data_IF_508481206062
#
_entry.id   IF_508481206062
#
_cell.length_a   1.000
_cell.length_b   1.000
_cell.length_c   1.000
_cell.angle_alpha   90.00
_cell.angle_beta   90.00
_cell.angle_gamma   90.00
#
_symmetry.space_group_name_H-M   'P 1'
#
loop_
_entity.id
_entity.type
_entity.pdbx_description
1 polymer ?
#
# COMPACT_ATOMS: atom_id res chain seq x y z
N UNK A 1 -9.30 4.13 -43.19
CA UNK A 1 -8.54 2.73 -42.58
C UNK A 1 -8.86 2.48 -41.03
N UNK A 2 -9.85 1.46 -40.60
CA UNK A 2 -9.83 1.37 -39.57
C UNK A 2 -8.88 1.12 -38.45
N UNK A 3 -8.71 1.50 -36.94
CA UNK A 3 -7.65 1.80 -36.53
C UNK A 3 -7.63 0.10 -35.92
N UNK A 4 -7.04 -0.66 -36.59
CA UNK A 4 -6.75 -1.87 -35.62
C UNK A 4 -6.35 -2.20 -34.46
N UNK A 5 -7.25 -2.08 -33.69
CA UNK A 5 -6.81 -2.71 -32.52
C UNK A 5 -5.52 -3.58 -32.53
N UNK A 6 -5.88 -4.38 -32.74
CA UNK A 6 -4.69 -5.81 -32.85
C UNK A 6 -3.06 -5.34 -33.12
N UNK A 7 -2.61 -3.95 -32.98
CA UNK A 7 -1.42 -3.50 -32.46
C UNK A 7 -0.64 -2.87 -31.61
N UNK A 8 -1.43 -2.90 -30.56
CA UNK A 8 -1.35 -1.97 -29.78
C UNK A 8 -0.26 -2.38 -28.83
N UNK A 9 0.82 -1.93 -28.57
CA UNK A 9 2.33 -2.54 -28.29
C UNK A 9 2.21 -3.32 -26.65
N UNK A 10 2.93 -4.37 -26.33
CA UNK A 10 2.66 -4.95 -25.12
C UNK A 10 3.64 -4.26 -24.27
N UNK A 11 4.87 -3.56 -24.54
CA UNK A 11 5.68 -2.91 -23.62
C UNK A 11 6.45 -1.57 -24.50
N UNK A 12 6.61 -0.19 -24.09
CA UNK A 12 7.35 0.23 -24.65
C UNK A 12 7.97 1.48 -23.70
N UNK A 13 9.61 1.41 -23.88
CA UNK A 13 10.33 1.56 -22.48
C UNK A 13 10.26 3.13 -22.80
N UNK A 14 10.05 3.95 -24.16
CA UNK A 14 9.80 5.39 -24.29
C UNK A 14 8.66 6.08 -23.93
N UNK A 15 7.52 4.77 -24.01
CA UNK A 15 6.24 5.38 -23.64
C UNK A 15 7.16 5.30 -21.83
N UNK A 16 6.81 4.36 -21.44
CA UNK A 16 6.99 4.60 -20.26
C UNK A 16 7.94 5.38 -19.48
N UNK A 17 8.77 6.09 -19.82
CA UNK A 17 9.70 6.92 -19.34
C UNK A 17 8.68 8.34 -19.79
N UNK A 18 7.96 8.11 -20.76
CA UNK A 18 6.92 9.35 -21.14
C UNK A 18 6.08 9.84 -19.95
N UNK A 19 5.64 8.66 -19.62
CA UNK A 19 3.90 7.97 -18.57
C UNK A 19 4.60 8.72 -17.34
N UNK A 20 6.02 8.53 -17.19
CA UNK A 20 6.61 8.39 -15.69
C UNK A 20 7.23 10.19 -15.36
N UNK A 21 7.75 10.90 -16.52
CA UNK A 21 7.81 11.99 -16.92
C UNK A 21 6.35 13.00 -16.60
N UNK A 22 5.19 13.01 -17.30
CA UNK A 22 3.90 13.29 -17.36
C UNK A 22 3.43 13.19 -16.06
N UNK A 23 3.86 11.84 -15.54
CA UNK A 23 3.03 11.86 -13.78
C UNK A 23 4.14 13.00 -12.93
N UNK A 24 5.17 12.89 -13.20
CA UNK A 24 5.85 13.86 -11.97
C UNK A 24 5.94 15.12 -12.41
N UNK A 25 5.45 15.42 -13.72
CA UNK A 25 5.47 17.09 -14.21
C UNK A 25 4.18 17.03 -13.97
N UNK A 26 3.16 17.38 -15.25
CA UNK A 26 2.20 17.98 -15.12
C UNK A 26 1.30 17.12 -14.09
N UNK A 27 0.81 16.35 -14.12
CA UNK A 27 0.01 15.60 -13.23
C UNK A 27 0.29 15.75 -11.32
N UNK A 28 1.47 15.62 -11.19
CA UNK A 28 1.44 16.30 -9.87
C UNK A 28 1.18 18.02 -9.40
N UNK A 29 2.36 18.65 -10.67
CA UNK A 29 1.89 20.01 -10.54
C UNK A 29 0.39 20.50 -10.77
N UNK A 30 -0.67 19.98 -11.74
CA UNK A 30 -2.00 20.27 -12.20
C UNK A 30 -2.81 19.81 -9.98
N UNK A 31 -2.47 17.91 -9.86
CA UNK A 31 -3.40 17.87 -8.38
C UNK A 31 -3.00 18.79 -7.60
N UNK A 32 -1.69 19.27 -7.36
CA UNK A 32 -1.39 20.37 -6.27
C UNK A 32 -1.89 21.20 -6.13
N UNK A 33 -2.03 22.31 -6.83
CA UNK A 33 -2.81 23.44 -6.92
C UNK A 33 -4.69 23.19 -7.18
N UNK A 34 -4.69 22.35 -7.59
CA UNK A 34 -5.97 21.85 -7.36
C UNK A 34 -6.67 21.28 -5.33
N UNK A 35 -5.84 20.39 -5.48
CA UNK A 35 -5.92 20.18 -4.14
C UNK A 35 -5.67 20.75 -3.36
N UNK A 36 -5.10 22.49 -2.78
CA UNK A 36 -4.64 23.04 -2.35
C UNK A 36 -5.60 24.38 -2.51
N UNK A 37 -6.39 24.64 -3.61
CA UNK A 37 -7.46 25.16 -3.79
C UNK A 37 -8.99 24.73 -2.88
N UNK A 38 -8.95 23.15 -3.03
CA UNK A 38 -10.07 22.49 -2.78
C UNK A 38 -10.04 23.05 -1.13
N UNK A 39 -8.94 22.53 -0.41
CA UNK A 39 -8.92 23.43 0.89
C UNK A 39 -9.03 25.13 1.39
N UNK A 40 -9.38 26.05 0.16
CA UNK A 40 -10.50 26.98 0.62
C UNK A 40 -11.88 26.67 0.71
N UNK A 41 -12.02 27.19 2.10
CA UNK A 41 -13.13 27.58 2.63
C UNK A 41 -14.40 26.99 1.69
N UNK A 42 -14.76 27.26 0.67
CA UNK A 42 -15.59 27.62 -0.05
C UNK A 42 -15.99 25.76 -0.79
N UNK A 43 -14.63 25.64 -0.97
CA UNK A 43 -14.19 24.32 -1.69
C UNK A 43 -14.28 23.19 -0.79
N UNK A 44 -13.56 23.35 0.04
CA UNK A 44 -13.67 22.08 1.77
C UNK A 44 -14.66 22.23 2.02
N UNK A 45 -15.86 22.59 2.46
CA UNK A 45 -16.85 22.64 2.91
C UNK A 45 -17.75 21.88 1.62
N UNK A 46 -17.71 21.81 0.75
CA UNK A 46 -19.09 21.30 0.07
C UNK A 46 -17.75 20.24 -0.90
N UNK A 47 -17.09 20.17 -0.98
CA UNK A 47 -15.98 18.80 -1.72
C UNK A 47 -15.14 18.15 -0.89
N UNK A 48 -14.30 18.47 -0.26
CA UNK A 48 -13.27 18.01 0.10
C UNK A 48 -12.93 17.31 1.55
N UNK A 49 -13.91 18.21 2.31
CA UNK A 49 -14.88 17.95 3.92
C UNK A 49 -14.45 16.56 4.14
N UNK A 50 -15.87 15.85 3.31
CA UNK A 50 -16.08 14.35 3.91
C UNK A 50 -15.14 13.20 3.50
N UNK A 51 -13.95 13.21 2.43
CA UNK A 51 -12.57 13.46 2.42
C UNK A 51 -11.93 13.20 3.62
N UNK A 52 -11.74 14.20 4.04
CA UNK A 52 -11.21 14.57 5.63
C UNK A 52 -12.01 13.81 7.19
N UNK A 53 -13.24 13.56 6.93
CA UNK A 53 -13.98 13.27 7.57
C UNK A 53 -13.15 11.79 8.50
N UNK A 54 -12.73 11.60 7.72
CA UNK A 54 -11.54 10.53 8.23
C UNK A 54 -10.12 10.49 8.91
N UNK A 55 -9.91 11.75 10.01
CA UNK A 55 -8.39 11.63 10.45
C UNK A 55 -7.76 10.67 10.45
N UNK A 56 -8.10 9.52 10.95
CA UNK A 56 -7.67 8.41 11.13
C UNK A 56 -7.76 7.69 9.48
N UNK A 57 -6.88 8.03 8.92
CA UNK A 57 -7.27 7.36 7.35
C UNK A 57 -7.32 5.87 7.02
N UNK A 58 -7.90 5.35 6.29
CA UNK A 58 -7.88 3.81 6.30
C UNK A 58 -7.62 4.10 4.32
N UNK A 59 -7.33 2.70 3.89
CA UNK A 59 -7.02 2.62 2.52
C UNK A 59 -8.73 2.69 1.65
N UNK A 60 -9.53 2.79 2.24
CA UNK A 60 -11.30 2.94 1.67
C UNK A 60 -10.72 4.64 1.76
N UNK A 61 -10.58 5.26 2.51
CA UNK A 61 -10.61 6.75 2.07
C UNK A 61 -9.93 7.26 1.07
N UNK A 62 -9.06 6.78 0.47
CA UNK A 62 -8.62 6.81 -0.66
C UNK A 62 -9.13 7.27 -1.89
N UNK A 63 -10.29 6.85 -2.07
CA UNK A 63 -11.46 6.48 -2.75
C UNK A 63 -12.62 7.38 -2.89
N UNK A 64 -12.74 8.02 -1.61
CA UNK A 64 -14.21 8.71 -1.04
C UNK A 64 -13.80 10.36 -1.17
N UNK A 65 -14.32 10.49 -2.47
CA UNK A 65 -14.36 11.69 -3.13
C UNK A 65 -15.78 12.03 -3.78
N UNK A 66 -16.27 13.28 -3.34
CA UNK A 66 -17.47 13.50 -4.42
C UNK A 66 -17.21 13.59 -5.72
N UNK A 67 -17.89 13.39 -6.17
CA UNK A 67 -18.21 13.14 -7.83
C UNK A 67 -17.74 14.15 -8.34
N UNK A 68 -17.60 15.38 -8.02
CA UNK A 68 -17.09 16.56 -9.06
C UNK A 68 -15.22 16.55 -9.09
N UNK A 69 -14.63 16.21 -7.80
CA UNK A 69 -13.17 15.72 -7.25
C UNK A 69 -13.12 14.11 -8.23
N UNK A 70 -14.51 13.64 -8.23
CA UNK A 70 -13.42 12.15 -9.58
C UNK A 70 -13.37 12.42 -10.75
N UNK A 71 -14.18 13.32 -11.42
CA UNK A 71 -14.13 13.32 -12.47
C UNK A 71 -12.67 14.24 -12.71
N UNK A 72 -12.61 15.19 -12.07
CA UNK A 72 -11.11 15.96 -12.01
C UNK A 72 -9.99 14.93 -11.68
N UNK A 73 -9.74 14.38 -10.74
CA UNK A 73 -8.86 13.06 -10.69
C UNK A 73 -8.64 12.30 -11.63
N UNK A 74 -10.10 12.00 -11.90
CA UNK A 74 -9.77 10.50 -13.36
C UNK A 74 -9.18 11.36 -14.69
N UNK A 75 -9.71 12.75 -15.25
CA UNK A 75 -9.07 13.26 -15.89
C UNK A 75 -7.61 13.81 -15.68
N UNK A 76 -6.95 13.79 -14.69
CA UNK A 76 -5.57 14.18 -14.24
C UNK A 76 -4.95 12.97 -14.65
N UNK A 77 -5.36 11.60 -14.30
CA UNK A 77 -4.85 10.38 -14.29
C UNK A 77 -4.70 10.14 -15.23
N UNK A 78 -5.98 10.12 -16.63
CA UNK A 78 -5.57 10.21 -18.19
C UNK A 78 -4.93 10.77 -18.92
N UNK A 79 -3.97 11.80 -18.49
CA UNK A 79 -3.11 13.22 -18.83
C UNK A 79 -1.76 11.71 -19.40
N UNK A 80 -1.31 11.03 -18.46
CA UNK A 80 0.06 10.30 -19.08
C UNK A 80 -0.32 9.29 -19.56
N UNK A 81 -1.76 8.52 -20.14
CA UNK A 81 -1.84 7.48 -20.77
C UNK A 81 -2.61 8.13 -22.13
N UNK A 82 -3.63 8.88 -22.31
CA UNK A 82 -4.04 9.72 -23.57
C UNK A 82 -2.86 10.22 -24.21
N UNK A 83 -1.66 11.31 -23.35
CA UNK A 83 -0.42 11.48 -24.41
C UNK A 83 0.28 10.68 -24.47
N UNK A 84 0.48 9.77 -23.79
CA UNK A 84 1.21 8.21 -24.91
C UNK A 84 0.26 8.18 -26.14
N UNK A 85 -0.34 7.65 -25.76
CA UNK A 85 -1.43 7.09 -27.26
C UNK A 85 -1.25 8.41 -28.36
N UNK A 86 -1.65 9.55 -28.00
CA UNK A 86 -1.10 10.30 -28.92
C UNK A 86 0.14 10.64 -29.20
N UNK A 87 0.94 10.45 -28.94
CA UNK A 87 2.48 10.50 -29.35
C UNK A 87 2.86 9.03 -29.97
N UNK A 88 1.63 7.81 -30.01
CA UNK A 88 2.19 7.18 -30.45
C UNK A 88 3.22 6.15 -29.57
N UNK A 89 3.24 6.45 -28.18
CA UNK A 89 4.16 5.60 -27.70
C UNK A 89 4.14 4.72 -26.54
N UNK A 90 2.39 4.58 -26.75
CA UNK A 90 1.48 4.36 -25.62
C UNK A 90 1.75 2.22 -26.02
N UNK A 91 1.36 2.08 -24.65
CA UNK A 91 1.79 0.00 -24.74
C UNK A 91 0.70 0.23 -23.05
N UNK A 92 0.32 -1.37 -23.26
CA UNK A 92 -0.78 -2.26 -22.72
C UNK A 92 -0.27 -2.11 -21.16
N UNK A 93 1.07 -2.63 -21.29
CA UNK A 93 1.60 -2.98 -19.44
C UNK A 93 2.24 -1.68 -18.93
N UNK A 94 2.17 -0.65 -19.89
CA UNK A 94 2.68 0.60 -18.97
C UNK A 94 1.05 1.03 -18.65
N UNK A 95 0.15 1.19 -19.24
CA UNK A 95 -1.16 1.53 -18.59
C UNK A 95 -1.41 0.87 -17.47
N UNK A 96 -1.35 -0.82 -17.94
CA UNK A 96 -1.58 -1.54 -16.00
C UNK A 96 -0.63 -1.05 -15.43
N UNK A 97 0.44 -0.94 -15.48
CA UNK A 97 1.12 -1.01 -14.45
C UNK A 97 1.33 0.88 -13.41
N UNK A 98 0.74 1.86 -14.90
CA UNK A 98 0.70 3.49 -14.01
C UNK A 98 -0.60 3.17 -13.35
N UNK A 99 -2.17 2.50 -13.80
CA UNK A 99 -3.07 2.29 -12.61
C UNK A 99 -2.71 1.75 -11.51
N UNK A 100 -2.05 0.51 -11.62
CA UNK A 100 -1.90 -0.15 -10.62
C UNK A 100 -0.62 0.67 -9.56
N UNK A 101 0.14 1.51 -9.78
CA UNK A 101 0.94 2.09 -9.02
C UNK A 101 0.26 3.78 -8.73
N UNK A 102 -0.76 4.09 -8.85
CA UNK A 102 -1.80 5.03 -8.80
C UNK A 102 -2.65 4.52 -7.49
N UNK A 103 -3.07 3.56 -7.66
CA UNK A 103 -3.99 2.46 -6.50
C UNK A 103 -2.92 2.38 -5.66
N UNK A 104 -1.95 1.99 -6.05
CA UNK A 104 -0.56 1.53 -4.58
C UNK A 104 -0.52 2.64 -3.84
N UNK A 105 0.10 3.97 -4.57
CA UNK A 105 0.30 4.61 -3.80
C UNK A 105 -0.93 5.50 -2.70
N UNK A 106 -1.85 5.47 -3.69
CA UNK A 106 -3.30 5.92 -2.83
C UNK A 106 -2.96 5.15 -1.96
N UNK A 107 -3.28 3.78 -1.77
CA UNK A 107 -3.65 3.04 -0.44
C UNK A 107 -2.50 3.33 -0.04
N UNK A 108 -1.22 3.21 0.09
CA UNK A 108 -0.15 3.92 0.96
C UNK A 108 -0.60 4.40 1.55
N UNK A 109 -0.38 5.85 0.96
CA UNK A 109 -0.76 7.48 1.93
C UNK A 109 -2.24 7.37 2.72
N UNK A 110 -2.75 6.66 2.83
CA UNK A 110 -4.38 6.30 3.43
C UNK A 110 -4.30 5.42 4.45
N UNK A 111 -3.42 4.05 4.53
CA UNK A 111 -2.94 3.40 5.11
C UNK A 111 -3.10 3.39 6.57
N UNK A 112 -2.47 4.29 7.40
CA UNK A 112 -2.00 4.75 8.64
C UNK A 112 -0.98 4.18 9.41
N UNK A 113 -0.29 3.43 8.50
CA UNK A 113 0.83 2.27 8.95
C UNK A 113 1.58 2.74 8.28
N UNK A 114 2.84 2.94 8.28
CA UNK A 114 4.05 3.32 8.56
C UNK A 114 4.78 2.13 7.60
N UNK A 115 5.06 2.14 6.75
CA UNK A 115 5.49 1.10 5.70
C UNK A 115 6.84 1.17 5.01
N UNK A 116 7.37 1.89 4.79
CA UNK A 116 8.29 2.75 3.93
C UNK A 116 10.16 2.47 4.81
N UNK A 117 10.69 1.82 5.16
CA UNK A 117 11.81 1.67 5.74
C UNK A 117 13.31 2.62 5.04
N UNK A 118 13.51 3.17 6.39
CA UNK A 118 14.49 4.24 5.98
C UNK A 118 15.80 3.70 5.73
N UNK A 119 15.72 2.84 5.17
CA UNK A 119 17.16 2.27 4.29
C UNK A 119 17.17 2.79 2.84
N UNK A 120 15.73 2.71 2.69
CA UNK A 120 15.29 3.33 1.51
C UNK A 120 15.57 5.01 0.80
N UNK A 121 15.33 6.21 1.78
CA UNK A 121 16.02 7.01 1.59
C UNK A 121 17.39 7.07 2.20
N UNK A 122 18.22 6.27 2.71
CA UNK A 122 19.25 6.46 2.38
C UNK A 122 19.99 5.91 1.60
N UNK A 123 20.09 4.67 0.69
CA UNK A 123 20.20 4.27 -0.49
C UNK A 123 19.98 5.46 -1.75
N UNK A 124 18.89 5.99 -1.78
CA UNK A 124 18.49 6.55 -2.40
C UNK A 124 18.07 8.12 -2.20
N UNK A 125 18.65 8.88 -1.78
CA UNK A 125 18.18 10.20 -0.83
C UNK A 125 16.91 10.73 -1.73
N UNK A 126 17.21 11.03 -3.24
CA UNK A 126 15.96 12.47 -3.64
C UNK A 126 14.68 11.59 -3.46
N UNK A 127 14.61 10.26 -3.04
CA UNK A 127 13.68 9.58 -3.29
C UNK A 127 12.64 10.14 -2.40
N UNK A 128 13.23 10.56 -1.21
CA UNK A 128 12.23 11.87 -0.06
C UNK A 128 11.27 12.81 -1.00
N UNK A 129 11.16 13.54 -1.79
CA UNK A 129 11.03 13.95 -2.59
C UNK A 129 10.04 14.09 -3.73
N UNK A 130 10.36 12.77 -4.47
CA UNK A 130 9.69 12.01 -5.41
C UNK A 130 8.62 10.54 -5.15
N UNK A 131 8.18 10.35 -3.44
CA UNK A 131 7.53 9.81 -2.94
C UNK A 131 7.05 9.78 -1.36
N UNK A 132 6.11 10.33 -1.03
CA UNK A 132 5.79 10.67 0.30
C UNK A 132 5.28 9.41 0.92
N UNK A 133 5.36 9.38 1.90
CA UNK A 133 4.96 8.19 2.91
C UNK A 133 3.82 8.13 3.63
N UNK A 134 3.20 7.04 4.32
CA UNK A 134 2.01 7.26 5.16
C UNK A 134 1.70 8.17 5.93
N UNK A 135 3.12 8.64 6.63
CA UNK A 135 3.05 9.18 7.85
C UNK A 135 2.77 11.04 7.60
N UNK A 136 3.32 11.26 6.03
CA UNK A 136 3.64 12.64 5.63
C UNK A 136 2.05 12.75 5.36
N UNK A 137 1.02 12.17 4.49
CA UNK A 137 0.00 11.78 4.09
C UNK A 137 -1.42 11.77 5.22
N UNK A 138 -1.26 11.13 6.75
CA UNK A 138 -1.34 11.13 7.44
C UNK A 138 -1.99 12.51 8.32
N UNK A 139 -0.32 13.17 8.48
CA UNK A 139 -0.46 14.27 9.01
C UNK A 139 -1.15 15.35 8.03
N UNK A 140 -1.59 15.50 6.63
CA UNK A 140 -2.27 16.10 6.16
C UNK A 140 -3.39 16.12 6.32
N UNK A 141 -4.33 15.07 6.88
CA UNK A 141 -5.93 14.54 7.26
C UNK A 141 -5.98 15.21 8.89
N UNK A 142 -4.68 15.68 9.52
CA UNK A 142 -4.73 15.98 10.50
C UNK A 142 -4.89 17.91 10.68
N UNK A 143 -3.40 18.29 10.26
CA UNK A 143 -3.61 19.42 9.93
C UNK A 143 -4.18 20.45 9.03
N UNK A 144 -4.69 19.38 8.08
CA UNK A 144 -5.65 20.36 6.80
C UNK A 144 -4.77 21.21 5.75
N UNK A 145 -3.59 21.43 6.10
CA UNK A 145 -3.15 22.96 5.67
C UNK A 145 -1.67 22.95 5.10
N UNK A 146 -1.49 21.98 5.36
CA UNK A 146 -0.30 21.30 4.84
C UNK A 146 0.08 19.96 4.23
N UNK A 147 1.04 19.75 3.65
CA UNK A 147 1.46 18.55 2.73
C UNK A 147 -0.21 18.33 1.58
N UNK A 148 0.30 19.69 0.62
CA UNK A 148 -0.79 19.14 -0.44
C UNK A 148 -0.90 18.21 -1.54
N UNK A 149 1.18 18.07 -1.81
CA UNK A 149 1.46 17.06 -3.35
C UNK A 149 0.62 15.56 -2.98
N UNK A 150 0.65 15.31 -4.40
CA UNK A 150 -0.51 14.00 -4.49
C UNK A 150 0.54 12.42 -4.30
N UNK A 151 1.53 12.43 -4.99
CA UNK A 151 2.62 11.26 -4.54
C UNK A 151 3.99 12.04 -3.94
N UNK A 152 4.70 13.15 -4.77
CA UNK A 152 5.60 13.71 -5.14
C UNK A 152 6.17 14.86 -3.67
N UNK A 153 6.37 14.81 -2.32
CA UNK A 153 6.49 15.59 -1.66
C UNK A 153 7.41 17.04 -2.32
N UNK A 154 8.08 16.90 -3.34
CA UNK A 154 8.41 17.72 -4.15
C UNK A 154 8.23 19.14 -4.18
N UNK A 155 6.70 19.16 -4.70
CA UNK A 155 6.15 20.61 -4.39
C UNK A 155 5.62 21.14 -3.60
N UNK A 156 5.57 20.57 -2.28
CA UNK A 156 5.05 21.07 -1.31
C UNK A 156 6.66 21.76 -0.43
N UNK A 157 8.31 21.24 -1.08
CA UNK A 157 9.37 21.44 -0.76
C UNK A 157 9.47 23.13 -1.39
N UNK A 158 8.87 23.34 -3.08
CA UNK A 158 9.16 24.21 -3.70
C UNK A 158 7.82 25.68 -3.35
N UNK A 159 6.93 25.40 -2.60
CA UNK A 159 6.42 26.25 -2.17
C UNK A 159 6.02 26.21 -0.65
N UNK A 160 7.26 25.70 0.16
CA UNK A 160 7.59 26.21 1.81
C UNK A 160 5.57 25.62 2.40
N UNK A 161 5.17 24.68 1.66
CA UNK A 161 3.92 23.98 2.32
C UNK A 161 4.08 22.03 3.22
N UNK A 162 5.21 22.13 3.08
CA UNK A 162 5.36 20.79 3.80
C UNK A 162 5.54 21.19 5.24
N UNK A 163 4.74 20.47 6.11
CA UNK A 163 4.65 20.10 7.74
C UNK A 163 5.99 20.15 8.03
N UNK A 164 6.05 20.78 9.08
CA UNK A 164 7.50 20.41 9.82
C UNK A 164 7.73 19.60 10.77
N UNK A 165 6.80 19.03 11.14
CA UNK A 165 6.52 17.83 12.24
C UNK A 165 6.85 16.58 11.03
N UNK A 166 6.85 16.74 10.03
CA UNK A 166 6.57 15.52 8.93
C UNK A 166 7.97 14.54 9.09
N UNK A 167 9.26 15.36 9.46
CA UNK A 167 10.50 14.38 9.27
C UNK A 167 10.09 13.50 10.58
N UNK A 168 9.80 14.30 12.25
CA UNK A 168 9.88 13.85 13.49
C UNK A 168 8.36 12.62 13.94
N UNK A 169 7.42 12.77 13.04
CA UNK A 169 6.42 12.09 12.76
C UNK A 169 6.64 10.61 11.73
N UNK A 170 7.62 10.67 10.98
CA UNK A 170 7.74 9.96 10.36
C UNK A 170 8.95 8.81 11.13
N UNK A 171 9.96 9.06 11.76
CA UNK A 171 10.97 8.70 12.63
C UNK A 171 10.40 8.09 13.42
N UNK A 172 9.33 8.69 14.59
CA UNK A 172 8.22 7.78 15.76
C UNK A 172 7.39 6.75 15.36
N UNK A 173 6.82 6.89 13.84
CA UNK A 173 5.96 5.95 13.15
C UNK A 173 7.09 4.80 13.24
N UNK A 174 8.24 4.74 12.92
CA UNK A 174 9.40 3.83 12.54
C UNK A 174 9.66 3.01 13.94
N UNK A 175 9.95 3.83 15.00
CA UNK A 175 9.98 2.86 16.42
C UNK A 175 9.19 2.34 16.62
N UNK A 176 8.24 2.84 16.49
CA UNK A 176 6.47 2.32 17.34
C UNK A 176 6.51 2.24 18.78
N UNK A 177 5.34 2.51 19.17
CA UNK A 177 4.91 2.07 20.69
C UNK A 177 4.74 1.51 21.37
N UNK A 178 5.79 0.49 22.34
CA UNK A 178 5.53 -0.33 23.11
C UNK A 178 3.88 -0.16 23.91
N UNK A 179 3.23 -0.63 23.42
CA UNK A 179 1.61 -0.65 23.88
C UNK A 179 0.92 -1.60 24.64
N UNK A 180 1.49 -2.31 25.57
CA UNK A 180 0.78 -3.78 25.99
C UNK A 180 -0.92 -3.72 25.67
N UNK A 181 -1.37 -4.30 25.32
CA UNK A 181 -2.90 -4.45 24.72
C UNK A 181 -3.56 -5.49 26.00
N UNK A 182 -4.88 -4.75 26.04
CA UNK A 182 -5.55 -5.69 26.84
C UNK A 182 -6.34 -6.96 26.33
N UNK A 183 -6.13 -7.39 24.89
CA UNK A 183 -6.26 -8.22 23.81
C UNK A 183 -5.48 -8.46 22.71
N UNK A 184 -5.03 -10.01 22.94
CA UNK A 184 -4.36 -10.13 20.80
C UNK A 184 -5.60 -11.14 20.53
N UNK A 185 -5.73 -10.81 19.17
CA UNK A 185 -5.95 -11.77 18.10
C UNK A 185 -4.85 -12.23 17.40
N UNK A 186 -4.33 -13.58 18.01
CA UNK A 186 -3.39 -14.27 17.48
C UNK A 186 -4.00 -14.66 16.13
N UNK A 187 -3.61 -14.50 14.93
CA UNK A 187 -3.77 -15.30 13.59
C UNK A 187 -2.94 -15.95 12.91
N UNK A 188 -3.02 -16.68 11.81
CA UNK A 188 -2.37 -17.55 10.73
C UNK A 188 -2.86 -18.03 9.35
N UNK A 189 -2.27 -17.97 8.47
CA UNK A 189 -2.42 -18.69 7.27
C UNK A 189 -3.27 -20.09 7.24
N UNK A 190 -4.32 -20.47 6.89
CA UNK A 190 -5.06 -21.45 6.74
C UNK A 190 -4.03 -22.22 5.80
N UNK A 191 -4.53 -22.11 4.36
CA UNK A 191 -4.01 -22.51 3.11
C UNK A 191 -3.75 -20.79 1.99
N UNK A 192 -3.26 -21.48 1.22
CA UNK A 192 -2.49 -20.26 -0.16
C UNK A 192 -3.77 -19.23 -0.40
N UNK A 193 -5.00 -19.25 -0.65
CA UNK A 193 -5.65 -18.51 -0.59
C UNK A 193 -6.00 -17.64 0.14
N UNK A 194 -6.18 -18.14 1.84
CA UNK A 194 -6.19 -17.21 2.91
C UNK A 194 -5.42 -15.90 3.29
N UNK A 195 -4.39 -16.17 2.50
CA UNK A 195 -4.11 -14.48 2.02
C UNK A 195 -4.48 -13.68 1.87
N UNK A 196 -5.42 -13.89 0.74
CA UNK A 196 -6.52 -12.80 0.41
C UNK A 196 -7.62 -12.20 1.60
N UNK A 197 -7.81 -13.22 2.39
CA UNK A 197 -8.63 -12.74 3.24
C UNK A 197 -7.83 -11.86 4.84
N UNK A 198 -6.48 -11.55 3.93
CA UNK A 198 -6.28 -10.69 4.92
C UNK A 198 -6.73 -8.98 4.91
N UNK A 199 -6.97 -8.25 6.01
CA UNK A 199 -7.86 -6.67 5.59
C UNK A 199 -6.61 -5.45 4.70
N UNK A 200 -5.34 -6.16 4.61
CA UNK A 200 -4.42 -5.55 4.47
C UNK A 200 -3.97 -5.60 2.95
N UNK A 201 -4.84 -6.73 2.69
CA UNK A 201 -5.12 -6.73 0.73
C UNK A 201 -6.00 -6.78 0.41
N UNK A 202 -7.29 -7.87 0.06
CA UNK A 202 -8.70 -6.96 -0.44
C UNK A 202 -9.37 -7.12 0.56
N UNK A 203 -9.62 -5.81 0.92
CA UNK A 203 -11.19 -5.55 1.82
C UNK A 203 -12.38 -6.32 1.18
N UNK A 204 -12.60 -6.01 0.00
CA UNK A 204 -14.20 -7.01 -0.81
C UNK A 204 -13.92 -8.25 -0.59
N UNK A 205 -12.41 -9.33 -0.21
CA UNK A 205 -12.32 -10.79 -0.05
C UNK A 205 -12.64 -10.74 0.84
N UNK A 206 -11.68 -9.96 1.97
CA UNK A 206 -11.62 -10.12 3.12
C UNK A 206 -12.83 -10.11 3.99
N UNK A 207 -13.88 -9.23 3.67
CA UNK A 207 -15.50 -9.08 4.09
C UNK A 207 -15.79 -10.24 3.78
N UNK A 208 -15.83 -11.61 2.78
CA UNK A 208 -16.72 -12.26 2.72
C UNK A 208 -16.21 -13.87 3.42
N UNK A 209 -16.98 -14.96 3.19
CA UNK A 209 -16.44 -16.13 4.18
C UNK A 209 -15.22 -16.96 3.37
N UNK A 210 -14.38 -17.49 3.91
CA UNK A 210 -13.21 -18.13 2.81
C UNK A 210 -13.66 -19.43 2.08
N UNK A 211 -14.76 -19.81 2.85
CA UNK A 211 -15.08 -20.75 2.07
C UNK A 211 -15.52 -20.92 0.71
N UNK A 212 -15.97 -19.85 0.05
CA UNK A 212 -16.45 -19.45 -0.98
C UNK A 212 -15.16 -18.98 -2.44
N UNK A 213 -14.52 -19.75 -2.39
CA UNK A 213 -13.43 -19.67 -3.80
C UNK A 213 -13.96 -18.46 -5.22
N UNK A 214 -14.03 -18.16 -5.09
CA UNK A 214 -14.37 -16.88 -6.55
C UNK A 214 -13.96 -17.49 -7.65
N UNK A 215 -13.67 -17.64 -8.67
CA UNK A 215 -12.97 -18.06 -9.90
C UNK A 215 -11.91 -17.07 -10.29
N UNK A 216 -12.13 -15.63 -10.12
CA UNK A 216 -11.04 -15.00 -10.26
C UNK A 216 -10.01 -15.03 -8.80
N UNK A 217 -10.06 -15.79 -7.83
CA UNK A 217 -8.74 -15.87 -7.05
C UNK A 217 -7.79 -16.64 -7.71
N UNK A 218 -8.34 -17.42 -8.47
CA UNK A 218 -7.49 -18.45 -9.45
C UNK A 218 -6.49 -17.53 -10.35
N UNK A 219 -6.65 -16.78 -10.59
CA UNK A 219 -5.87 -15.14 -11.64
C UNK A 219 -4.98 -14.42 -10.47
N UNK A 220 -5.00 -14.75 -8.95
CA UNK A 220 -4.24 -13.82 -8.30
C UNK A 220 -3.25 -15.12 -7.98
N UNK A 221 -3.09 -15.74 -8.03
CA UNK A 221 -2.12 -17.25 -7.60
C UNK A 221 -0.80 -16.87 -7.47
N UNK A 222 -0.24 -15.95 -8.21
CA UNK A 222 1.23 -15.49 -8.00
C UNK A 222 1.60 -14.63 -7.38
N UNK A 223 0.20 -14.00 -6.54
CA UNK A 223 0.72 -12.92 -5.13
C UNK A 223 0.60 -13.76 -4.57
N UNK A 224 -0.29 -15.03 -3.67
CA UNK A 224 -0.33 -15.52 -2.91
C UNK A 224 1.08 -17.04 -2.92
N UNK A 225 1.57 -17.36 -3.90
CA UNK A 225 3.12 -17.30 -3.88
C UNK A 225 3.94 -17.12 -3.33
N UNK A 226 3.87 -15.59 -3.87
CA UNK A 226 4.68 -14.22 -3.12
C UNK A 226 4.37 -14.38 -1.86
N UNK A 227 2.84 -14.26 -1.30
CA UNK A 227 3.27 -14.18 0.06
C UNK A 227 3.44 -15.35 0.95
N UNK A 228 3.61 -16.64 0.31
CA UNK A 228 4.24 -17.58 1.27
C UNK A 228 5.53 -17.56 0.94
N UNK A 229 6.13 -17.43 0.01
CA UNK A 229 8.12 -17.45 0.16
C UNK A 229 8.10 -15.98 1.29
N UNK A 230 7.75 -14.63 0.93
CA UNK A 230 7.93 -13.66 2.08
C UNK A 230 7.46 -13.85 3.42
N UNK A 231 6.45 -14.94 3.52
CA UNK A 231 6.42 -15.71 5.01
C UNK A 231 7.24 -16.85 4.89
N UNK A 232 8.25 -17.40 4.32
CA UNK A 232 9.04 -18.56 4.80
C UNK A 232 10.58 -17.11 4.73
N UNK A 233 10.54 -16.19 4.24
CA UNK A 233 11.50 -15.55 4.75
C UNK A 233 11.48 -14.68 5.98
N UNK A 234 10.67 -14.61 6.40
CA UNK A 234 10.25 -13.33 7.82
C UNK A 234 9.69 -14.61 8.70
N UNK A 235 10.02 -16.14 8.63
CA UNK A 235 8.93 -16.77 9.43
C UNK A 235 9.71 -17.34 10.99
N UNK A 236 9.15 -16.50 11.89
CA UNK A 236 9.43 -17.08 13.64
C UNK A 236 8.48 -16.23 14.10
N UNK A 237 8.51 -14.71 13.55
CA UNK A 237 7.78 -13.85 15.01
C UNK A 237 6.16 -13.45 14.54
N UNK A 238 5.54 -12.95 15.57
CA UNK A 238 4.75 -12.37 14.97
C UNK A 238 4.28 -11.50 15.30
N UNK A 239 4.06 -10.31 14.05
CA UNK A 239 3.82 -8.81 13.72
C UNK A 239 2.41 -8.74 14.32
N UNK A 240 2.63 -7.18 14.31
CA UNK A 240 1.15 -6.51 14.93
C UNK A 240 0.72 -6.16 13.52
N UNK A 241 -0.35 -6.32 13.31
CA UNK A 241 -1.63 -6.03 11.74
C UNK A 241 -2.30 -5.02 11.55
N UNK A 242 -2.53 -4.75 12.85
CA UNK A 242 -4.19 -3.96 13.68
C UNK A 242 -4.01 -3.81 14.86
N UNK A 243 -3.73 -2.31 14.72
CA UNK A 243 -4.46 -1.84 16.23
C UNK A 243 -5.73 -1.14 16.04
N UNK A 244 -6.56 -1.52 17.37
CA UNK A 244 -7.70 -0.86 17.52
C UNK A 244 -7.47 -0.46 19.07
N UNK A 245 -8.29 0.89 19.14
CA UNK A 245 -8.62 1.51 20.50
C UNK A 245 -10.07 1.42 20.72
N UNK A 246 -10.50 0.20 21.35
CA UNK A 246 -12.29 0.90 21.42
C UNK A 246 -12.70 2.06 23.38
N UNK A 247 -12.74 2.36 23.75
CA UNK A 247 -12.94 3.76 24.56
C UNK A 247 -12.03 3.42 25.21
N UNK A 248 -11.31 2.33 26.58
CA UNK A 248 -10.25 2.08 26.84
C UNK A 248 -9.72 0.54 26.66
N UNK A 249 -10.59 -0.11 26.07
CA UNK A 249 -9.79 -1.16 25.68
C UNK A 249 -8.56 -1.10 24.27
N UNK A 250 -7.61 -1.84 24.50
CA UNK A 250 -6.84 -1.67 23.41
C UNK A 250 -6.66 -3.20 22.83
N UNK A 251 -6.96 -3.23 21.52
CA UNK A 251 -6.96 -4.54 21.04
C UNK A 251 -5.89 -4.84 19.84
N UNK A 252 -5.29 -5.65 19.83
CA UNK A 252 -4.29 -5.69 18.62
C UNK A 252 -4.73 -7.51 18.26
N UNK A 253 -4.28 -7.29 16.63
CA UNK A 253 -4.60 -8.47 15.84
C UNK A 253 -2.90 -8.63 15.25
N UNK A 254 -2.49 -10.01 15.72
CA UNK A 254 -0.81 -10.50 15.32
C UNK A 254 -1.02 -11.04 14.39
N UNK A 255 -0.05 -11.27 13.24
CA UNK A 255 0.06 -12.35 12.53
C UNK A 255 1.25 -13.15 12.49
N UNK A 256 0.79 -14.12 12.57
CA UNK A 256 2.29 -14.93 12.13
C UNK A 256 2.08 -15.48 11.03
N UNK A 257 3.64 -14.64 10.38
CA UNK A 257 3.79 -15.32 8.98
C UNK A 257 4.13 -16.72 8.38
N UNK A 258 3.08 -17.37 9.14
CA UNK A 258 2.81 -19.33 8.43
C UNK A 258 1.21 -19.91 7.93
N UNK A 259 1.62 -20.89 7.22
CA UNK A 259 0.95 -21.29 6.73
C UNK A 259 0.55 -22.86 7.38
N UNK A 260 -0.52 -23.44 7.86
CA UNK A 260 -0.84 -24.08 8.17
C UNK A 260 -0.02 -25.67 7.75
N UNK A 261 0.49 -25.92 6.28
CA UNK A 261 1.13 -26.80 6.14
C UNK A 261 3.03 -26.61 6.46
N UNK A 262 3.25 -25.68 6.71
CA UNK A 262 4.65 -25.13 6.94
C UNK A 262 4.73 -25.61 8.72
N UNK A 263 3.74 -25.06 9.51
CA UNK A 263 3.59 -25.96 11.13
C UNK A 263 4.44 -27.87 10.58
N UNK A 264 3.58 -28.39 9.92
CA UNK A 264 3.72 -29.74 10.21
C UNK A 264 5.04 -30.36 9.46
N UNK A 265 5.68 -29.28 8.50
CA UNK A 265 6.99 -29.53 8.43
C UNK A 265 8.28 -29.49 9.04
N UNK A 266 8.11 -28.54 9.60
CA UNK A 266 8.82 -28.05 10.96
C UNK A 266 8.76 -29.29 12.12
N UNK A 267 7.25 -29.84 12.04
CA UNK A 267 6.89 -31.13 13.18
C UNK A 267 8.15 -32.08 12.67
N UNK A 268 7.98 -32.29 11.56
CA UNK A 268 8.67 -33.87 11.02
C UNK A 268 9.71 -33.47 11.13
N UNK A 269 10.27 -31.98 10.88
CA UNK A 269 11.75 -32.11 11.15
C UNK A 269 12.67 -32.45 12.41
N UNK A 270 11.70 -31.70 13.81
CA UNK A 270 12.10 -31.88 14.39
C UNK A 270 12.10 -33.21 15.33
N UNK A 271 11.00 -34.21 14.85
CA UNK A 271 10.84 -34.88 14.58
C UNK A 271 11.94 -36.47 14.38
N UNK A 272 12.41 -36.04 13.23
CA UNK A 272 13.54 -36.82 12.73
C UNK A 272 15.10 -36.00 13.27
N UNK A 273 15.03 -34.66 13.50
CA UNK A 273 16.17 -34.64 14.76
C UNK A 273 16.36 -35.20 15.85
N UNK A 274 15.32 -35.71 16.42
CA UNK A 274 14.79 -36.02 17.83
C UNK A 274 15.03 -37.55 17.70
N UNK A 275 14.53 -38.19 16.60
CA UNK A 275 15.05 -39.39 16.17
C UNK A 275 16.55 -39.85 15.80
N UNK A 276 16.72 -39.19 15.66
CA UNK A 276 18.17 -38.93 14.79
C UNK A 276 19.34 -39.33 15.87
N UNK A 277 19.07 -38.07 16.88
CA UNK A 277 19.68 -38.16 18.32
C UNK A 277 19.44 -38.98 19.47
N UNK A 278 18.69 -39.91 19.45
CA UNK A 278 18.33 -41.00 20.03
C UNK A 278 18.70 -42.13 19.04
N UNK A 279 18.65 -42.63 17.69
CA UNK A 279 19.81 -43.34 17.51
C UNK A 279 21.81 -43.16 17.36
N UNK A 280 22.19 -41.76 18.19
CA UNK A 280 23.32 -41.33 17.95
C UNK A 280 23.70 -41.55 19.62
N UNK A 281 23.12 -41.53 20.46
CA UNK A 281 22.77 -41.91 21.75
C UNK A 281 22.97 -43.56 21.74
N UNK A 282 22.33 -44.26 21.54
CA UNK A 282 22.52 -45.88 21.57
C UNK A 282 23.10 -46.60 20.49
N UNK A 283 24.10 -45.60 19.68
CA UNK A 283 25.33 -45.95 19.10
C UNK A 283 26.56 -45.82 20.14
N UNK A 284 26.65 -45.22 20.99
CA UNK A 284 28.18 -44.58 21.53
C UNK A 284 27.59 -45.42 23.21
N UNK A 285 26.80 -46.00 23.71
CA UNK A 285 26.41 -46.72 24.76
C UNK A 285 26.95 -48.15 24.91
#
# INVERSE_FOLDING_TARGET
GEPSVRRFPLWRTDGAVATALLHAGPVEFLYYWFHRALHHHFLYSRYHSHHHASIVTEPITSVIHPFGEHIVYFTLFAIPMLSTVYMGNGSALVFVLYIVYIDFMNNMGHCNFELVPKWMFQVFPPLKYLMYTPSFHSLHHTQFRTNYSLFMPFYDYIYSTMDKASDELYENSLKGTEETPDLVHLTHMTNLQSAYHLRVGFASIASKPSDNSEWYMWTLWPLAWLSMVVAWIYGSSAFVVERIKLKKMKMQTWVVPRYNFQYGLTWIENRSRLNGSRYDADVEG
#
